data_IF_816048319622
#
_entry.id   IF_816048319622
#
_cell.length_a   1.000
_cell.length_b   1.000
_cell.length_c   1.000
_cell.angle_alpha   90.00
_cell.angle_beta   90.00
_cell.angle_gamma   90.00
#
_symmetry.space_group_name_H-M   'P 1'
#
loop_
_entity.id
_entity.type
_entity.pdbx_description
1 polymer ?
#
# COMPACT_ATOMS: atom_id res chain seq x y z
N UNK A 1 -41.05 -5.82 -32.69
CA UNK A 1 -40.17 -5.71 -31.13
C UNK A 1 -38.92 -5.17 -31.14
N UNK A 2 -39.37 -4.14 -30.56
CA UNK A 2 -37.70 -3.16 -30.19
C UNK A 2 -36.90 -4.04 -29.69
N UNK A 3 -35.94 -4.26 -30.01
CA UNK A 3 -34.98 -5.19 -29.29
C UNK A 3 -33.88 -4.01 -28.58
N UNK A 4 -34.43 -3.91 -27.67
CA UNK A 4 -33.42 -3.35 -26.40
C UNK A 4 -32.12 -3.91 -26.21
N UNK A 5 -31.50 -3.27 -26.79
CA UNK A 5 -30.33 -3.80 -26.17
C UNK A 5 -30.00 -4.05 -25.04
N UNK A 6 -29.22 -4.84 -24.53
CA UNK A 6 -28.52 -4.69 -22.92
C UNK A 6 -28.24 -3.58 -22.67
N UNK A 7 -28.20 -2.80 -21.33
CA UNK A 7 -27.46 -1.49 -21.18
C UNK A 7 -26.06 -1.84 -21.28
N UNK A 8 -25.28 -1.17 -21.86
CA UNK A 8 -23.72 -1.72 -22.16
C UNK A 8 -23.11 -1.67 -20.93
N UNK A 9 -22.14 -2.37 -20.25
CA UNK A 9 -21.53 -2.27 -19.04
C UNK A 9 -20.59 -1.36 -19.10
N UNK A 10 -20.51 -0.72 -17.77
CA UNK A 10 -19.78 0.25 -17.58
C UNK A 10 -18.16 -0.29 -16.83
N UNK A 11 -17.17 0.53 -17.22
CA UNK A 11 -15.92 -0.08 -16.67
C UNK A 11 -15.64 -0.04 -15.08
N UNK A 12 -16.12 1.06 -15.05
CA UNK A 12 -16.33 1.28 -13.10
C UNK A 12 -16.88 0.39 -12.55
N UNK A 13 -17.66 -0.95 -12.77
CA UNK A 13 -18.50 -2.41 -12.26
C UNK A 13 -17.75 -3.35 -12.40
N UNK A 14 -17.24 -3.21 -13.29
CA UNK A 14 -15.71 -4.58 -13.07
C UNK A 14 -14.72 -3.64 -12.07
N UNK A 15 -14.70 -2.80 -12.17
CA UNK A 15 -13.90 -1.62 -10.49
C UNK A 15 -14.06 -2.19 -9.24
N UNK A 16 -15.47 -2.03 -9.38
CA UNK A 16 -16.61 -2.61 -8.37
C UNK A 16 -16.30 -4.20 -7.67
N UNK A 17 -16.36 -5.05 -9.01
CA UNK A 17 -16.18 -6.46 -8.57
C UNK A 17 -14.64 -6.81 -8.43
N UNK A 18 -13.93 -6.37 -9.03
CA UNK A 18 -12.43 -5.89 -8.82
C UNK A 18 -12.35 -6.22 -7.22
N UNK A 19 -12.59 -4.91 -6.81
CA UNK A 19 -12.31 -3.76 -5.33
C UNK A 19 -12.58 -4.64 -4.14
N UNK A 20 -14.02 -5.28 -4.37
CA UNK A 20 -14.92 -5.61 -3.02
C UNK A 20 -15.40 -7.29 -3.41
N UNK A 21 -14.76 -7.45 -4.21
CA UNK A 21 -15.11 -9.19 -4.75
C UNK A 21 -16.44 -9.28 -4.74
N UNK A 22 -17.14 -8.31 -5.18
CA UNK A 22 -18.79 -8.40 -5.97
C UNK A 22 -19.05 -9.48 -7.01
N UNK A 23 -19.23 -10.87 -6.41
CA UNK A 23 -20.03 -11.97 -7.97
C UNK A 23 -18.62 -12.65 -8.24
N UNK A 24 -17.19 -12.24 -7.45
CA UNK A 24 -16.26 -13.26 -7.88
C UNK A 24 -16.11 -14.83 -7.22
N UNK A 25 -15.63 -15.48 -7.41
CA UNK A 25 -14.80 -16.68 -6.74
C UNK A 25 -13.93 -15.91 -6.04
N UNK A 26 -13.36 -16.94 -4.91
CA UNK A 26 -12.02 -17.02 -4.22
C UNK A 26 -11.02 -17.20 -5.19
N UNK A 27 -11.00 -17.99 -6.45
CA UNK A 27 -10.24 -18.10 -7.22
C UNK A 27 -10.99 -17.94 -8.52
N UNK A 28 -10.30 -16.88 -9.27
CA UNK A 28 -10.89 -16.71 -10.79
C UNK A 28 -9.58 -17.40 -11.72
N UNK A 29 -9.92 -18.19 -12.95
CA UNK A 29 -8.84 -18.07 -14.03
C UNK A 29 -8.46 -17.47 -15.07
N UNK A 30 -7.35 -17.65 -15.71
CA UNK A 30 -6.85 -16.91 -16.15
C UNK A 30 -7.50 -17.08 -18.04
N UNK A 31 -6.94 -16.60 -18.85
CA UNK A 31 -7.25 -17.13 -20.14
C UNK A 31 -6.16 -18.08 -20.46
N UNK A 32 -5.31 -18.12 -20.07
CA UNK A 32 -4.11 -19.36 -20.19
C UNK A 32 -4.41 -20.42 -19.23
N UNK A 33 -5.99 -20.57 -18.47
CA UNK A 33 -5.84 -21.48 -17.43
C UNK A 33 -5.18 -21.55 -16.21
N UNK A 34 -4.63 -20.78 -16.15
CA UNK A 34 -3.93 -20.16 -14.72
C UNK A 34 -4.74 -19.97 -13.59
N UNK A 35 -4.65 -20.14 -12.25
CA UNK A 35 -5.36 -19.90 -10.85
C UNK A 35 -4.57 -18.91 -10.35
N UNK A 36 -6.03 -17.96 -10.29
CA UNK A 36 -5.40 -16.36 -9.76
C UNK A 36 -6.43 -16.38 -8.70
N UNK A 37 -5.37 -16.10 -7.08
CA UNK A 37 -6.19 -15.42 -6.37
C UNK A 37 -5.93 -13.99 -5.96
N UNK A 38 -6.86 -13.06 -5.64
CA UNK A 38 -6.71 -11.69 -5.35
C UNK A 38 -6.49 -11.69 -4.25
N UNK A 39 -5.22 -11.56 -3.21
CA UNK A 39 -4.88 -11.43 -2.24
C UNK A 39 -5.29 -10.09 -1.66
N UNK A 40 -4.68 -9.23 -2.40
CA UNK A 40 -5.33 -8.07 -1.88
C UNK A 40 -5.45 -6.97 -3.82
N UNK A 41 -6.55 -6.32 -3.51
CA UNK A 41 -6.94 -5.57 -4.50
C UNK A 41 -5.45 -4.68 -5.18
N UNK A 42 -4.83 -4.11 -4.20
CA UNK A 42 -4.27 -2.85 -4.41
C UNK A 42 -4.54 -1.53 -4.04
N UNK A 43 -4.32 -0.61 -5.19
CA UNK A 43 -4.79 0.76 -4.43
C UNK A 43 -5.78 1.74 -5.63
N UNK A 44 -7.11 1.87 -6.06
CA UNK A 44 -7.43 2.60 -7.37
C UNK A 44 -6.62 3.82 -7.64
N UNK A 45 -5.93 4.20 -8.64
CA UNK A 45 -5.33 5.10 -9.15
C UNK A 45 -6.43 6.40 -9.36
N UNK A 46 -6.14 7.14 -9.21
CA UNK A 46 -6.98 8.23 -9.54
C UNK A 46 -6.19 9.37 -10.81
N UNK A 47 -5.06 8.86 -11.24
CA UNK A 47 -3.87 9.81 -12.03
C UNK A 47 -3.90 8.92 -13.15
N UNK A 48 -2.53 9.22 -13.92
CA UNK A 48 -2.19 8.48 -14.78
C UNK A 48 -1.86 7.16 -14.54
N UNK A 49 -1.72 6.10 -15.46
CA UNK A 49 -1.08 4.81 -15.15
C UNK A 49 -2.44 3.70 -14.66
N UNK A 50 -2.00 2.79 -14.04
CA UNK A 50 -2.95 1.28 -14.25
C UNK A 50 -3.98 1.76 -13.42
N UNK A 51 -5.12 1.25 -13.17
CA UNK A 51 -6.48 1.00 -12.37
C UNK A 51 -6.21 0.82 -11.04
N UNK A 52 -5.44 -0.25 -10.85
CA UNK A 52 -5.21 -0.81 -9.48
C UNK A 52 -3.43 -0.65 -8.94
N UNK A 53 -3.24 0.06 -8.12
CA UNK A 53 -1.41 -0.15 -7.62
C UNK A 53 -0.88 -0.90 -6.94
N UNK A 54 -0.42 -1.89 -7.52
CA UNK A 54 0.35 -3.21 -6.10
C UNK A 54 -0.42 -3.72 -5.73
N UNK A 55 -1.12 -4.49 -6.32
CA UNK A 55 -2.11 -5.61 -5.94
C UNK A 55 -1.14 -6.57 -5.60
N UNK A 56 -1.92 -7.22 -4.37
CA UNK A 56 -0.96 -8.53 -4.19
C UNK A 56 -1.94 -10.27 -5.01
N UNK A 57 -1.36 -10.94 -5.68
CA UNK A 57 -1.90 -11.63 -6.70
C UNK A 57 -1.30 -12.90 -6.10
N UNK A 58 -1.69 -14.08 -5.87
CA UNK A 58 -1.23 -15.22 -6.51
C UNK A 58 -1.72 -16.09 -7.38
N UNK A 59 -0.48 -16.31 -8.29
CA UNK A 59 -1.05 -16.85 -9.72
C UNK A 59 -0.07 -18.35 -9.87
N UNK A 60 -0.93 -19.35 -9.96
CA UNK A 60 -0.31 -20.69 -10.16
C UNK A 60 0.18 -20.95 -8.88
N UNK A 61 0.47 -20.29 -7.61
CA UNK A 61 0.49 -20.67 -5.95
C UNK A 61 2.19 -19.85 -6.13
N UNK A 62 2.19 -19.04 -6.95
CA UNK A 62 3.33 -17.86 -7.29
C UNK A 62 2.95 -16.76 -6.49
N UNK A 63 3.02 -16.21 -5.05
CA UNK A 63 2.85 -14.80 -5.11
C UNK A 63 3.44 -13.53 -5.91
N UNK A 64 3.00 -12.44 -6.52
CA UNK A 64 3.57 -11.47 -6.59
C UNK A 64 2.84 -10.19 -6.43
N UNK A 65 3.56 -9.21 -6.72
CA UNK A 65 3.31 -7.70 -6.25
C UNK A 65 3.31 -6.93 -8.14
N UNK A 66 2.24 -6.56 -8.34
CA UNK A 66 1.88 -5.80 -9.82
C UNK A 66 0.70 -5.55 -9.68
N UNK A 67 0.88 -4.39 -10.66
CA UNK A 67 -0.17 -3.50 -11.32
C UNK A 67 -1.70 -4.86 -11.78
N UNK A 68 -2.66 -3.85 -12.14
CA UNK A 68 -3.87 -4.48 -12.46
C UNK A 68 -5.00 -3.16 -13.26
N UNK A 69 -4.59 -3.57 -14.50
CA UNK A 69 -5.71 -3.20 -15.36
C UNK A 69 -7.33 -3.38 -15.75
N UNK A 70 -7.83 -2.89 -16.05
CA UNK A 70 -9.37 -3.12 -16.08
C UNK A 70 -10.08 -2.63 -17.35
N UNK A 71 -10.54 -2.99 -18.23
CA UNK A 71 -10.97 -2.45 -19.29
C UNK A 71 -12.91 -3.26 -20.08
N UNK A 72 -13.27 -3.31 -20.43
CA UNK A 72 -14.48 -3.54 -21.29
C UNK A 72 -13.82 -4.86 -22.22
N UNK A 73 -13.07 -4.57 -23.48
CA UNK A 73 -12.45 -4.87 -23.92
C UNK A 73 -11.33 -4.75 -24.11
N UNK A 74 -10.24 -5.97 -24.58
CA UNK A 74 -9.10 -6.27 -25.02
C UNK A 74 -8.61 -4.87 -25.89
N UNK A 75 -9.25 -4.15 -27.06
CA UNK A 75 -8.96 -3.29 -27.76
C UNK A 75 -8.97 -2.08 -27.06
N UNK A 76 -9.44 -1.44 -25.79
CA UNK A 76 -9.55 -0.70 -24.86
C UNK A 76 -7.70 -0.07 -24.69
N UNK A 77 -6.70 -1.61 -24.80
CA UNK A 77 -5.12 -1.22 -24.24
C UNK A 77 -4.49 -0.35 -25.45
N UNK A 78 -4.86 -0.56 -26.23
CA UNK A 78 -4.69 0.27 -27.60
C UNK A 78 -4.88 1.33 -27.62
N UNK A 79 -5.98 1.42 -27.69
CA UNK A 79 -6.89 2.66 -28.10
C UNK A 79 -6.48 3.46 -27.04
N UNK A 80 -5.86 3.46 -25.52
CA UNK A 80 -5.46 4.41 -24.41
C UNK A 80 -4.12 4.42 -24.53
N UNK A 81 -3.40 3.83 -25.59
CA UNK A 81 -1.78 4.15 -25.99
C UNK A 81 -1.10 3.44 -24.49
N UNK A 82 -1.64 2.68 -24.04
CA UNK A 82 -0.78 1.77 -22.88
C UNK A 82 -0.14 0.88 -23.04
N UNK A 83 0.21 0.30 -24.30
CA UNK A 83 1.18 -0.59 -25.24
C UNK A 83 2.30 0.52 -25.49
N UNK A 84 2.37 1.72 -25.25
CA UNK A 84 3.48 2.48 -25.45
C UNK A 84 3.88 3.60 -24.11
N UNK A 85 3.23 3.52 -23.15
CA UNK A 85 3.40 4.28 -21.72
C UNK A 85 4.03 2.82 -20.52
N UNK A 86 5.21 3.69 -20.46
CA UNK A 86 6.29 2.41 -19.26
C UNK A 86 5.57 2.88 -17.94
N UNK A 87 4.66 3.31 -18.04
CA UNK A 87 3.70 3.30 -16.31
C UNK A 87 2.86 2.25 -16.27
N UNK A 88 2.44 1.42 -17.32
CA UNK A 88 1.85 0.26 -17.40
C UNK A 88 3.03 -0.84 -17.39
N UNK A 89 4.29 -1.02 -17.25
CA UNK A 89 5.06 -1.95 -17.25
C UNK A 89 5.18 -2.65 -16.01
N UNK A 90 4.42 -1.98 -15.44
CA UNK A 90 4.26 -3.32 -14.04
C UNK A 90 2.66 -3.93 -13.36
N UNK A 91 1.80 -3.49 -14.88
CA UNK A 91 0.43 -4.45 -15.02
C UNK A 91 1.04 -5.89 -14.83
N UNK A 92 0.00 -6.56 -14.02
CA UNK A 92 0.29 -8.32 -13.99
C UNK A 92 -0.87 -9.23 -14.00
N UNK A 93 -1.46 -8.14 -14.26
CA UNK A 93 -3.53 -8.60 -14.55
C UNK A 93 -3.96 -7.42 -14.92
N UNK A 94 -4.89 -8.14 -16.23
CA UNK A 94 -5.52 -7.40 -17.05
C UNK A 94 -6.63 -7.76 -16.97
N UNK A 95 -7.86 -7.29 -16.11
CA UNK A 95 -9.43 -7.84 -15.87
C UNK A 95 -10.35 -7.47 -17.24
N UNK A 96 -11.26 -8.24 -17.70
CA UNK A 96 -11.91 -7.62 -19.14
C UNK A 96 -13.02 -7.86 -19.00
N UNK A 97 -14.06 -7.34 -19.11
CA UNK A 97 -15.43 -8.09 -19.03
C UNK A 97 -15.94 -9.35 -20.24
N UNK A 98 -15.30 -9.05 -21.50
CA UNK A 98 -15.13 -9.98 -22.34
C UNK A 98 -13.95 -9.63 -23.65
N UNK A 99 -13.66 -10.99 -24.31
CA UNK A 99 -13.43 -11.21 -25.41
C UNK A 99 -13.51 -11.75 -26.51
N UNK A 100 -14.72 -11.22 -27.50
CA UNK A 100 -15.61 -12.37 -28.00
C UNK A 100 -14.66 -12.33 -29.72
N UNK A 101 -13.99 -11.49 -29.82
CA UNK A 101 -12.86 -11.35 -31.21
C UNK A 101 -10.90 -12.18 -30.37
N UNK A 102 -11.23 -12.62 -29.27
CA UNK A 102 -9.75 -12.99 -28.71
C UNK A 102 -9.05 -11.83 -28.72
N UNK A 103 -7.84 -11.93 -27.32
CA UNK A 103 -6.71 -11.02 -26.86
C UNK A 103 -6.59 -11.18 -27.84
N UNK A 104 -5.82 -10.10 -28.54
CA UNK A 104 -4.63 -10.25 -29.62
C UNK A 104 -2.78 -10.38 -29.15
N UNK A 105 -2.44 -11.02 -30.05
CA UNK A 105 -1.62 -12.13 -29.20
C UNK A 105 -0.81 -11.51 -28.56
N UNK A 106 0.13 -10.44 -28.92
CA UNK A 106 1.05 -9.21 -28.69
C UNK A 106 0.64 -8.81 -27.00
N UNK A 107 -0.75 -8.42 -26.37
CA UNK A 107 -1.25 -8.35 -25.42
C UNK A 107 -1.24 -9.36 -24.65
N UNK A 108 -1.95 -10.71 -24.94
CA UNK A 108 -2.24 -11.55 -24.58
C UNK A 108 -0.45 -12.26 -23.92
N UNK A 109 0.78 -11.91 -24.55
CA UNK A 109 1.63 -12.99 -23.99
C UNK A 109 2.24 -11.57 -23.05
N UNK A 110 1.66 -10.20 -22.71
CA UNK A 110 2.57 -9.22 -21.68
C UNK A 110 1.94 -10.33 -20.13
N UNK A 111 1.02 -10.58 -19.71
CA UNK A 111 0.68 -10.80 -18.51
C UNK A 111 -0.82 -11.17 -18.35
N UNK A 112 -1.13 -11.59 -17.64
CA UNK A 112 -2.27 -12.69 -17.09
C UNK A 112 -3.55 -11.37 -17.80
N UNK A 113 -4.56 -12.68 -17.78
CA UNK A 113 -5.92 -11.71 -18.53
C UNK A 113 -7.20 -12.42 -17.74
N UNK A 114 -8.16 -12.04 -17.31
CA UNK A 114 -9.31 -12.61 -16.86
C UNK A 114 -10.66 -12.12 -17.82
N UNK A 115 -11.55 -12.92 -17.97
CA UNK A 115 -12.56 -12.70 -19.05
C UNK A 115 -13.60 -12.69 -17.87
N UNK A 116 -13.90 -11.96 -17.23
CA UNK A 116 -14.82 -11.38 -16.07
C UNK A 116 -16.15 -12.21 -16.03
N UNK A 117 -17.05 -11.67 -17.86
CA UNK A 117 -18.37 -12.40 -17.71
C UNK A 117 -18.31 -14.10 -17.51
N UNK A 118 -17.59 -14.45 -18.10
CA UNK A 118 -17.90 -16.00 -17.75
C UNK A 118 -17.28 -16.61 -16.12
N UNK A 119 -17.06 -15.89 -15.24
CA UNK A 119 -16.59 -15.90 -14.18
C UNK A 119 -17.16 -15.69 -12.92
N UNK A 120 -18.38 -14.98 -13.11
CA UNK A 120 -19.01 -14.38 -12.01
C UNK A 120 -19.90 -15.68 -11.42
N UNK A 121 -20.27 -15.64 -10.23
CA UNK A 121 -20.57 -16.82 -8.70
C UNK A 121 -22.00 -16.73 -9.17
N UNK A 122 -22.87 -15.43 -9.48
CA UNK A 122 -24.37 -15.43 -10.05
C UNK A 122 -24.49 -14.95 -11.30
N UNK A 123 -25.92 -15.54 -11.78
CA UNK A 123 -26.32 -14.79 -13.30
C UNK A 123 -26.04 -13.17 -13.45
N UNK A 124 -25.66 -12.97 -14.94
CA UNK A 124 -24.65 -11.47 -14.97
C UNK A 124 -25.91 -10.76 -14.53
N UNK A 125 -27.62 -10.96 -15.19
CA UNK A 125 -28.36 -10.03 -14.74
C UNK A 125 -28.57 -9.84 -13.57
N UNK A 126 -28.29 -10.66 -12.50
CA UNK A 126 -28.15 -10.40 -10.80
C UNK A 126 -27.12 -9.52 -10.69
N UNK A 127 -26.04 -9.62 -11.34
CA UNK A 127 -24.57 -8.94 -10.85
C UNK A 127 -25.41 -7.18 -11.54
N UNK A 128 -25.50 -7.26 -12.79
CA UNK A 128 -26.11 -6.10 -13.34
C UNK A 128 -27.04 -5.11 -12.51
N UNK A 129 -27.70 -6.27 -11.52
CA UNK A 129 -28.83 -5.06 -10.92
C UNK A 129 -27.91 -4.70 -9.48
N UNK A 130 -27.34 -5.71 -8.60
CA UNK A 130 -25.96 -5.29 -8.06
C UNK A 130 -25.20 -3.88 -8.26
N UNK A 131 -25.07 -4.24 -9.52
CA UNK A 131 -23.74 -3.14 -9.82
C UNK A 131 -24.69 -1.81 -10.01
N UNK A 132 -26.08 -1.51 -10.86
CA UNK A 132 -26.26 -0.69 -10.92
C UNK A 132 -27.37 -0.12 -9.39
N UNK A 133 -27.63 -0.89 -8.50
CA UNK A 133 -27.87 -0.80 -6.87
C UNK A 133 -26.50 0.38 -6.37
N UNK A 134 -25.54 -0.09 -6.33
CA UNK A 134 -24.05 0.01 -6.31
C UNK A 134 -24.19 1.60 -7.04
N UNK A 135 -23.70 1.66 -8.29
CA UNK A 135 -24.24 3.32 -8.73
C UNK A 135 -25.02 4.26 -8.60
N UNK A 136 -26.21 3.68 -8.22
CA UNK A 136 -27.48 4.73 -7.38
C UNK A 136 -27.08 5.07 -6.01
N UNK A 137 -26.93 4.15 -5.00
CA UNK A 137 -25.82 4.78 -4.23
C UNK A 137 -24.78 5.31 -4.29
N UNK A 138 -23.81 5.42 -5.03
CA UNK A 138 -22.63 6.49 -5.06
C UNK A 138 -22.83 7.39 -5.82
N UNK A 139 -23.98 7.98 -6.70
CA UNK A 139 -24.19 8.94 -6.90
C UNK A 139 -24.83 9.92 -6.60
N UNK A 140 -25.27 9.70 -5.45
CA UNK A 140 -25.96 10.39 -4.06
C UNK A 140 -25.13 10.22 -2.51
N UNK A 141 -23.75 10.43 -2.31
CA UNK A 141 -23.39 10.79 -1.05
C UNK A 141 -25.16 11.03 -0.11
N UNK A 142 -25.10 10.12 0.83
CA UNK A 142 -26.16 10.29 1.70
C UNK A 142 -26.26 11.91 2.23
N UNK A 143 -27.48 12.58 2.13
CA UNK A 143 -27.06 13.85 3.10
C UNK A 143 -26.50 13.97 3.90
N UNK A 144 -25.06 14.55 4.30
CA UNK A 144 -25.16 14.43 5.60
C UNK A 144 -25.58 15.43 6.69
N UNK A 145 -26.58 15.82 6.22
CA UNK A 145 -27.84 16.39 7.30
C UNK A 145 -28.34 15.31 7.47
N UNK A 146 -28.85 14.18 7.05
CA UNK A 146 -29.73 13.40 7.21
C UNK A 146 -29.19 11.56 7.53
N UNK A 147 -28.00 11.76 7.91
CA UNK A 147 -27.25 10.58 8.04
C UNK A 147 -27.17 10.36 9.67
N UNK A 148 -28.39 9.36 9.90
CA UNK A 148 -28.53 9.02 11.80
C UNK A 148 -26.80 8.64 12.32
N UNK A 149 -26.62 9.16 13.64
CA UNK A 149 -26.01 8.32 14.43
C UNK A 149 -25.39 7.02 14.01
N UNK A 150 -26.45 6.21 14.16
CA UNK A 150 -26.68 4.49 13.80
C UNK A 150 -26.27 4.15 12.76
N UNK A 151 -26.42 5.25 11.29
CA UNK A 151 -25.35 4.95 10.14
C UNK A 151 -24.06 5.05 10.08
N UNK A 152 -23.79 5.97 10.81
CA UNK A 152 -22.53 6.63 11.34
C UNK A 152 -21.81 5.34 12.15
N UNK A 153 -22.18 4.97 12.84
CA UNK A 153 -21.79 4.45 13.78
C UNK A 153 -21.66 2.67 12.79
N UNK A 154 -22.60 1.96 11.59
CA UNK A 154 -22.44 1.15 11.10
C UNK A 154 -21.28 1.18 9.51
N UNK A 155 -21.10 2.63 9.17
CA UNK A 155 -20.32 2.71 8.15
C UNK A 155 -18.69 2.40 9.26
N UNK A 156 -18.63 2.86 10.37
CA UNK A 156 -17.75 3.11 10.86
C UNK A 156 -17.46 1.59 11.36
N UNK A 157 -18.01 0.58 11.86
CA UNK A 157 -18.11 -0.76 12.09
C UNK A 157 -17.65 -1.31 11.24
N UNK A 158 -18.23 -0.99 9.63
CA UNK A 158 -17.77 -2.18 8.25
C UNK A 158 -16.57 -1.47 7.99
N UNK A 159 -15.80 0.03 8.50
CA UNK A 159 -14.63 0.26 8.31
C UNK A 159 -13.75 -0.64 9.26
N UNK A 160 -14.24 -0.70 10.58
CA UNK A 160 -13.37 -1.44 11.36
C UNK A 160 -13.20 -2.81 11.11
N UNK A 161 -14.14 -3.55 10.76
CA UNK A 161 -13.86 -4.84 10.57
C UNK A 161 -13.54 -4.97 8.91
N UNK A 162 -13.21 -3.96 7.67
CA UNK A 162 -12.24 -4.52 6.75
C UNK A 162 -10.90 -4.28 7.14
N UNK A 163 -10.51 -3.06 7.85
CA UNK A 163 -8.61 -3.38 8.70
C UNK A 163 -9.06 -4.57 9.38
N UNK A 164 -9.91 -5.17 10.46
CA UNK A 164 -9.43 -6.69 11.12
C UNK A 164 -9.76 -7.55 9.86
N UNK A 165 -9.95 -7.78 8.94
CA UNK A 165 -10.12 -8.91 8.14
C UNK A 165 -8.78 -8.43 6.90
N UNK A 166 -8.61 -7.51 6.73
CA UNK A 166 -7.39 -7.30 6.19
C UNK A 166 -6.14 -8.03 7.26
N UNK A 167 -6.13 -7.59 8.08
CA UNK A 167 -4.80 -8.00 9.58
C UNK A 167 -5.25 -9.32 9.55
N UNK A 168 -6.10 -10.20 9.26
CA UNK A 168 -6.37 -11.52 9.33
C UNK A 168 -5.43 -12.04 8.64
N UNK A 169 -5.39 -11.60 7.17
CA UNK A 169 -5.63 -11.97 5.62
C UNK A 169 -3.96 -12.07 6.43
N UNK A 170 -3.42 -11.11 6.78
CA UNK A 170 -2.05 -11.04 6.35
C UNK A 170 -1.40 -11.76 7.99
N UNK A 171 -1.80 -11.83 8.77
CA UNK A 171 -1.25 -13.23 9.98
C UNK A 171 -1.33 -14.30 9.32
N UNK A 172 -1.73 -14.43 7.89
CA UNK A 172 -1.69 -16.08 7.41
C UNK A 172 0.01 -16.05 6.48
N UNK A 173 0.48 -14.72 6.65
CA UNK A 173 1.89 -14.44 6.52
C UNK A 173 2.87 -14.31 6.66
N UNK A 174 2.86 -13.30 8.12
CA UNK A 174 3.31 -12.70 8.85
C UNK A 174 2.88 -12.74 10.65
N UNK A 175 3.98 -12.46 11.06
CA UNK A 175 3.84 -12.93 12.57
C UNK A 175 3.05 -11.74 13.08
N UNK A 176 2.07 -11.58 14.19
CA UNK A 176 1.33 -10.61 14.61
C UNK A 176 2.48 -9.43 14.99
N UNK A 177 3.90 -9.50 15.20
CA UNK A 177 4.50 -7.72 15.16
C UNK A 177 4.83 -7.22 14.29
N UNK A 178 5.03 -8.37 12.77
CA UNK A 178 5.15 -8.17 11.37
C UNK A 178 4.12 -6.95 11.01
N UNK A 179 2.75 -8.06 10.84
CA UNK A 179 1.39 -7.24 10.50
C UNK A 179 1.04 -5.72 11.61
N UNK A 180 1.52 -5.79 12.65
CA UNK A 180 1.48 -4.36 13.53
C UNK A 180 2.61 -2.87 12.68
N UNK A 181 3.39 -3.62 12.53
CA UNK A 181 4.38 -2.71 11.82
C UNK A 181 4.13 -2.30 10.27
N UNK A 182 3.70 -3.23 9.43
CA UNK A 182 3.01 -3.38 8.47
C UNK A 182 1.72 -2.18 8.48
N UNK A 183 1.13 -2.68 9.30
CA UNK A 183 -0.19 -1.41 9.75
C UNK A 183 0.41 -0.15 10.05
N UNK A 184 1.17 -0.20 11.11
CA UNK A 184 1.71 1.16 11.54
C UNK A 184 2.61 2.12 10.32
N UNK A 185 3.66 1.84 9.68
CA UNK A 185 4.14 2.37 7.91
C UNK A 185 3.28 2.57 7.15
N UNK A 186 1.73 1.62 6.67
CA UNK A 186 0.66 2.27 5.95
C UNK A 186 0.09 3.66 6.61
N UNK A 187 -0.09 3.52 7.79
CA UNK A 187 0.09 4.66 8.37
C UNK A 187 0.43 5.99 8.20
N UNK A 188 1.82 5.63 8.57
CA UNK A 188 2.72 6.67 8.37
C UNK A 188 3.01 7.16 6.93
N UNK A 189 2.62 6.21 5.87
CA UNK A 189 2.41 6.77 4.58
C UNK A 189 1.38 8.03 4.38
N UNK A 190 -0.06 7.59 5.13
CA UNK A 190 -0.88 8.51 4.67
C UNK A 190 -1.83 8.29 3.78
N UNK A 191 -3.16 8.95 2.90
CA UNK A 191 -3.61 8.36 1.92
C UNK A 191 -2.74 8.71 0.79
N UNK A 192 -1.35 9.58 0.62
CA UNK A 192 -0.35 9.78 -0.57
C UNK A 192 0.42 8.73 -0.96
N UNK A 193 1.30 7.79 0.52
CA UNK A 193 1.93 7.06 0.34
C UNK A 193 1.84 5.78 0.69
N UNK A 194 0.60 5.35 1.52
CA UNK A 194 0.05 4.25 2.37
C UNK A 194 0.89 3.27 1.42
N UNK A 195 0.46 3.06 0.02
CA UNK A 195 1.14 1.89 -0.60
C UNK A 195 2.64 1.54 -0.49
N UNK A 196 3.43 2.72 -0.87
CA UNK A 196 4.60 2.89 -1.18
C UNK A 196 5.19 2.10 0.37
N UNK A 197 4.37 2.42 1.31
CA UNK A 197 5.12 2.01 2.81
C UNK A 197 4.66 0.27 2.65
N UNK A 198 3.46 0.27 2.06
CA UNK A 198 3.13 -1.23 2.45
C UNK A 198 4.02 -2.41 2.11
N UNK A 199 4.28 -1.99 0.56
CA UNK A 199 5.23 -2.74 -0.37
C UNK A 199 6.75 -2.94 -0.11
N UNK A 200 6.97 -1.81 0.70
CA UNK A 200 8.66 -1.38 1.27
C UNK A 200 8.83 -2.44 2.53
N UNK A 201 8.11 -2.39 3.12
CA UNK A 201 7.70 -3.21 4.43
C UNK A 201 7.27 -4.50 4.38
N UNK A 202 6.41 -4.87 3.19
CA UNK A 202 5.98 -6.18 3.09
C UNK A 202 7.04 -7.32 2.42
N UNK A 203 8.39 -6.57 1.73
CA UNK A 203 9.76 -7.07 1.15
C UNK A 203 10.59 -6.68 2.90
N UNK A 204 10.51 -5.76 3.44
CA UNK A 204 11.62 -6.13 4.62
C UNK A 204 10.31 -5.89 6.03
N UNK A 205 10.03 -6.80 6.18
CA UNK A 205 9.12 -6.78 7.28
C UNK A 205 9.76 -6.43 8.72
N UNK A 206 9.04 -6.65 10.19
CA UNK A 206 10.16 -6.14 11.09
C UNK A 206 10.76 -7.37 11.54
N UNK A 207 10.52 -8.69 11.51
CA UNK A 207 11.52 -9.87 11.65
C UNK A 207 12.47 -9.92 10.71
N UNK A 208 12.77 -9.69 9.36
CA UNK A 208 13.60 -8.94 8.43
C UNK A 208 14.56 -8.14 8.31
N UNK A 209 14.17 -6.64 8.91
CA UNK A 209 15.11 -5.52 9.81
C UNK A 209 15.79 -6.10 10.87
N UNK A 210 15.09 -7.13 11.33
CA UNK A 210 15.54 -7.72 12.86
C UNK A 210 16.65 -8.56 12.98
N UNK A 211 16.49 -9.57 11.90
CA UNK A 211 17.71 -10.32 11.01
C UNK A 211 18.81 -8.95 10.68
N UNK A 212 18.53 -7.86 10.18
CA UNK A 212 19.68 -7.09 9.33
C UNK A 212 20.74 -6.18 10.80
N UNK A 213 19.44 -5.53 11.64
CA UNK A 213 19.94 -4.37 12.38
C UNK A 213 19.40 -4.81 14.13
N UNK A 214 19.51 -5.87 14.82
CA UNK A 214 19.84 -6.14 16.07
C UNK A 214 20.93 -6.20 16.41
N UNK A 215 22.37 -6.31 15.60
CA UNK A 215 23.29 -6.21 16.15
C UNK A 215 23.81 -4.94 17.33
N UNK A 216 24.38 -5.14 18.19
CA UNK A 216 24.88 -3.66 18.30
C UNK A 216 26.10 -2.84 17.54
N UNK A 217 25.77 -1.79 17.78
CA UNK A 217 26.52 -1.18 16.91
C UNK A 217 25.41 -0.29 15.72
N UNK A 218 24.40 -0.88 15.51
CA UNK A 218 23.28 -0.59 14.45
C UNK A 218 22.78 0.69 15.17
N UNK A 219 22.22 1.94 14.51
CA UNK A 219 21.08 2.90 15.35
C UNK A 219 19.91 3.20 14.14
N UNK A 220 19.05 3.60 14.58
CA UNK A 220 17.79 4.17 14.39
C UNK A 220 18.19 5.23 12.66
N UNK A 221 20.01 5.58 12.46
CA UNK A 221 20.20 5.70 11.37
C UNK A 221 20.51 4.84 10.34
N UNK A 222 20.99 4.18 10.39
CA UNK A 222 21.15 2.70 9.69
C UNK A 222 19.91 2.45 9.01
N UNK A 223 19.03 1.67 9.81
CA UNK A 223 17.49 1.68 9.42
C UNK A 223 16.75 2.25 8.73
N UNK A 224 17.46 4.04 8.80
CA UNK A 224 16.32 4.76 7.64
C UNK A 224 17.14 5.13 6.49
N UNK A 225 18.50 4.86 6.65
CA UNK A 225 19.03 4.82 5.03
C UNK A 225 18.71 3.69 4.22
N UNK A 226 18.68 2.35 5.05
CA UNK A 226 18.16 1.33 4.32
C UNK A 226 16.83 1.39 4.03
N UNK A 227 16.13 1.91 4.68
CA UNK A 227 14.86 1.86 3.80
C UNK A 227 14.29 2.97 3.19
N UNK A 228 15.33 4.32 3.02
CA UNK A 228 15.84 4.89 1.54
C UNK A 228 15.90 4.31 0.54
N UNK A 229 17.06 3.37 0.77
CA UNK A 229 17.65 2.94 -0.40
C UNK A 229 16.70 1.59 -0.93
N UNK A 230 16.19 0.60 0.08
CA UNK A 230 15.56 0.14 -0.58
C UNK A 230 13.78 1.04 -1.14
N UNK A 231 13.37 1.38 -1.06
CA UNK A 231 12.37 2.37 -1.41
C UNK A 231 12.64 3.38 -2.57
N UNK A 232 13.76 2.74 -2.99
CA UNK A 232 14.37 3.31 -4.15
C UNK A 232 14.46 5.20 -4.45
N UNK A 233 14.84 5.59 -2.96
CA UNK A 233 15.30 6.91 -2.65
C UNK A 233 16.56 7.51 -2.67
N UNK A 234 17.53 6.37 -2.95
CA UNK A 234 18.75 6.79 -2.76
C UNK A 234 19.17 7.86 -3.42
N UNK A 235 19.22 8.00 -4.74
CA UNK A 235 19.48 8.92 -5.71
C UNK A 235 18.68 9.99 -5.42
N UNK A 236 17.67 9.94 -5.40
CA UNK A 236 16.43 11.31 -5.01
C UNK A 236 17.76 12.12 -3.72
N UNK A 237 17.59 10.97 -2.41
CA UNK A 237 18.67 11.47 -1.18
C UNK A 237 19.61 12.74 -1.67
N UNK A 238 20.82 11.71 -2.69
CA UNK A 238 21.91 12.04 -3.13
C UNK A 238 22.25 13.08 -3.98
N UNK A 239 20.79 13.22 -4.69
CA UNK A 239 20.93 14.83 -5.45
C UNK A 239 20.25 15.88 -4.64
N UNK A 240 20.34 15.94 -3.36
CA UNK A 240 19.64 17.10 -2.36
C UNK A 240 20.89 17.64 -1.83
N UNK A 241 20.85 18.94 -2.07
CA UNK A 241 21.86 19.86 -1.88
C UNK A 241 22.44 19.36 -0.29
N UNK A 242 21.32 19.59 0.41
CA UNK A 242 21.52 19.67 1.72
C UNK A 242 22.13 18.65 2.18
N UNK A 243 21.82 17.41 1.82
CA UNK A 243 22.61 15.89 1.91
C UNK A 243 23.86 16.24 1.17
N UNK A 244 24.19 16.40 0.34
CA UNK A 244 25.34 16.62 -0.58
C UNK A 244 26.17 17.69 0.44
N UNK A 245 25.91 18.22 1.25
CA UNK A 245 26.62 18.96 2.23
C UNK A 245 26.92 18.85 3.70
N UNK A 246 26.06 17.45 3.81
CA UNK A 246 26.11 17.16 5.15
C UNK A 246 27.45 16.39 5.59
N UNK A 247 28.56 16.65 5.19
CA UNK A 247 29.95 16.10 5.92
C UNK A 247 30.32 14.91 5.46
N UNK A 248 29.75 13.48 6.16
CA UNK A 248 30.99 12.57 5.91
C UNK A 248 29.48 11.37 5.82
N UNK A 249 28.32 12.41 5.82
CA UNK A 249 26.67 11.03 5.80
C UNK A 249 26.68 10.51 4.37
N UNK A 250 26.65 11.84 3.35
CA UNK A 250 26.92 10.79 1.87
C UNK A 250 27.75 9.84 1.32
N UNK A 251 29.44 9.72 1.74
CA UNK A 251 29.93 8.64 1.57
C UNK A 251 29.58 7.76 2.83
N UNK A 252 29.28 7.48 3.81
CA UNK A 252 28.60 6.78 4.58
C UNK A 252 27.72 5.58 3.63
N UNK A 253 26.35 6.66 3.16
CA UNK A 253 25.58 5.87 2.50
C UNK A 253 26.14 5.03 1.59
N UNK A 254 26.76 5.61 0.59
CA UNK A 254 27.24 4.94 -0.87
C UNK A 254 27.97 4.66 -0.11
N UNK A 255 28.72 3.56 1.36
CA UNK A 255 29.19 2.37 1.42
C UNK A 255 28.26 1.18 1.79
N UNK A 256 27.04 2.23 2.41
CA UNK A 256 26.23 1.51 2.62
C UNK A 256 25.50 0.55 1.44
N UNK A 257 25.14 1.33 0.57
CA UNK A 257 24.53 0.71 -0.47
C UNK A 257 25.80 -0.22 -1.06
N UNK A 258 26.75 0.41 -1.58
CA UNK A 258 27.62 -0.88 -2.26
C UNK A 258 27.59 -2.11 -1.40
N UNK A 259 27.76 -2.46 -0.01
CA UNK A 259 27.47 -3.52 0.97
C UNK A 259 26.33 -4.02 0.69
N UNK A 260 25.20 -3.29 0.21
CA UNK A 260 23.98 -4.61 0.20
C UNK A 260 23.60 -4.47 -0.89
N UNK A 261 24.12 -4.22 -2.20
CA UNK A 261 24.39 -4.20 -3.72
C UNK A 261 24.83 -5.92 -3.57
N UNK A 262 26.62 -5.86 -2.65
CA UNK A 262 26.98 -7.21 -2.25
C UNK A 262 26.07 -8.49 -1.86
N UNK A 263 25.25 -7.82 -1.32
CA UNK A 263 24.26 -9.05 -0.79
C UNK A 263 23.11 -9.12 -1.33
N UNK A 264 23.27 -8.48 -2.38
CA UNK A 264 21.97 -8.76 -3.54
C UNK A 264 21.25 -8.16 -3.31
N UNK A 265 21.24 -7.53 -2.42
CA UNK A 265 19.96 -6.20 -2.01
C UNK A 265 19.73 -5.65 -2.82
N UNK A 266 18.90 -5.25 -3.50
CA UNK A 266 18.52 -3.97 -4.64
C UNK A 266 16.89 -3.08 -3.99
N UNK A 267 16.76 -2.09 -4.37
CA UNK A 267 15.54 -1.36 -4.44
C UNK A 267 14.29 -2.15 -4.80
N UNK A 268 13.15 -2.24 -3.95
CA UNK A 268 11.73 -2.88 -4.60
C UNK A 268 11.04 -1.99 -4.83
N UNK A 269 11.62 -0.26 -4.87
CA UNK A 269 10.78 0.55 -5.45
C UNK A 269 11.70 1.45 -6.23
N UNK A 270 10.82 2.33 -6.91
CA UNK A 270 11.88 3.46 -7.66
C UNK A 270 11.46 4.91 -6.93
N UNK A 271 11.63 5.93 -7.08
CA UNK A 271 11.58 7.01 -7.03
C UNK A 271 10.08 7.79 -7.30
N UNK A 272 9.76 7.01 -8.67
CA UNK A 272 8.15 7.31 -8.83
C UNK A 272 7.12 6.91 -8.57
N UNK A 273 7.25 5.65 -7.23
CA UNK A 273 6.76 5.11 -6.69
C UNK A 273 5.98 6.11 -5.07
N UNK A 274 6.57 7.00 -5.02
CA UNK A 274 6.42 8.08 -4.00
C UNK A 274 6.14 9.23 -4.21
N UNK A 275 4.80 9.30 -3.71
CA UNK A 275 3.72 11.23 -4.08
C UNK A 275 4.59 12.10 -2.75
N UNK A 276 5.85 13.11 -3.37
CA UNK A 276 6.46 14.16 -3.12
C UNK A 276 5.50 15.40 -3.16
N UNK A 277 4.54 15.70 -3.81
CA UNK A 277 3.70 17.09 -4.22
C UNK A 277 2.74 16.95 -3.44
N UNK A 278 1.83 18.34 -3.06
CA UNK A 278 1.23 18.80 -2.08
C UNK A 278 0.96 18.22 -0.79
N UNK A 279 2.44 17.47 -0.61
CA UNK A 279 2.53 17.21 1.00
C UNK A 279 2.72 18.17 1.90
N UNK A 280 2.11 18.30 3.44
CA UNK A 280 2.74 18.58 3.81
C UNK A 280 4.38 18.61 4.27
N UNK A 281 5.62 19.39 4.60
CA UNK A 281 6.35 19.48 5.16
C UNK A 281 6.87 18.22 5.81
N UNK A 282 6.31 17.97 7.21
CA UNK A 282 6.52 16.59 7.68
C UNK A 282 5.98 15.56 7.26
N UNK A 283 5.00 15.65 5.99
CA UNK A 283 4.68 14.31 5.30
C UNK A 283 5.25 13.34 4.31
N UNK A 284 6.90 14.14 3.99
CA UNK A 284 7.90 13.58 3.16
C UNK A 284 8.20 12.32 3.52
N UNK A 285 7.69 11.52 2.55
CA UNK A 285 8.91 9.93 2.66
C UNK A 285 9.89 9.97 3.81
N UNK A 286 10.95 10.54 3.19
CA UNK A 286 11.93 10.74 3.79
C UNK A 286 11.88 11.06 5.67
N UNK A 287 10.90 11.96 6.07
CA UNK A 287 10.87 12.25 7.51
C UNK A 287 9.69 11.18 8.30
N UNK A 288 8.60 10.31 7.32
CA UNK A 288 7.70 9.57 8.27
C UNK A 288 8.81 7.96 7.87
N UNK A 289 9.72 7.80 6.93
CA UNK A 289 10.39 6.60 6.81
C UNK A 289 11.53 6.60 7.86
N UNK A 290 11.83 7.84 8.64
CA UNK A 290 12.74 8.04 9.95
C UNK A 290 12.28 8.01 11.13
N UNK A 291 10.82 8.31 10.82
CA UNK A 291 10.01 7.64 12.18
C UNK A 291 9.65 6.66 12.38
N UNK A 292 9.39 5.78 11.13
CA UNK A 292 9.00 4.38 11.16
C UNK A 292 10.75 4.00 11.76
N UNK A 293 11.68 4.28 11.25
CA UNK A 293 13.04 3.37 11.54
C UNK A 293 13.46 3.44 13.08
N UNK A 294 12.80 4.99 13.63
CA UNK A 294 13.24 4.91 15.27
C UNK A 294 12.20 4.40 16.08
N UNK A 295 11.01 4.21 15.41
CA UNK A 295 9.82 3.61 16.31
C UNK A 295 10.33 2.17 16.21
N UNK A 296 10.43 1.89 15.12
CA UNK A 296 10.93 -0.10 15.01
C UNK A 296 12.16 0.07 15.56
N UNK A 297 13.12 0.53 15.82
CA UNK A 297 14.18 0.44 16.12
C UNK A 297 13.77 0.79 17.73
N UNK A 298 13.19 1.37 18.12
CA UNK A 298 13.05 1.13 19.59
C UNK A 298 12.74 -0.13 20.29
N UNK A 299 11.51 -0.64 19.61
CA UNK A 299 11.07 -2.01 19.70
C UNK A 299 11.79 -2.75 19.07
N UNK A 300 12.47 -3.29 18.65
CA UNK A 300 13.12 -4.33 17.84
C UNK A 300 14.02 -5.32 19.33
N UNK A 301 14.05 -5.38 20.57
CA UNK A 301 14.42 -6.10 21.56
C UNK A 301 13.36 -6.59 22.16
N UNK A 302 12.20 -5.28 22.69
CA UNK A 302 11.21 -6.12 23.61
C UNK A 302 9.98 -6.66 22.49
N UNK A 303 9.88 -6.22 21.40
CA UNK A 303 8.38 -6.27 20.50
C UNK A 303 6.89 -5.37 20.65
N UNK A 304 6.62 -4.39 19.95
CA UNK A 304 5.92 -3.46 20.41
C UNK A 304 4.22 -4.07 20.34
N UNK A 305 4.09 -5.72 19.49
CA UNK A 305 2.82 -6.23 20.11
C UNK A 305 2.84 -6.45 21.35
N UNK A 306 3.29 -7.29 21.99
CA UNK A 306 3.09 -8.00 23.10
C UNK A 306 3.11 -6.54 23.99
N UNK A 307 3.65 -5.38 24.16
CA UNK A 307 3.83 -4.26 24.90
C UNK A 307 2.09 -4.05 24.47
N UNK A 308 1.52 -3.43 22.67
CA UNK A 308 0.19 -3.62 23.09
C UNK A 308 -0.90 -4.34 23.25
N UNK A 309 -0.21 -5.37 24.09
CA UNK A 309 -1.62 -6.89 23.96
C UNK A 309 -1.69 -6.84 25.44
N UNK A 310 0.02 -6.83 26.19
CA UNK A 310 0.05 -6.54 27.61
C UNK A 310 -0.98 -5.79 28.35
N UNK A 311 -1.36 -4.76 27.36
CA UNK A 311 -2.40 -3.64 28.11
C UNK A 311 -3.57 -3.54 27.99
N UNK A 312 -3.30 -4.22 26.46
CA UNK A 312 -5.20 -4.71 26.02
C UNK A 312 -5.68 -5.62 26.73
N UNK A 313 -4.90 -6.66 27.96
CA UNK A 313 -5.12 -7.29 29.07
C UNK A 313 -5.53 -7.30 29.79
N UNK A 314 -5.67 -5.66 30.20
CA UNK A 314 -5.69 -5.02 31.58
C UNK A 314 -7.63 -5.09 31.22
N UNK A 315 -7.98 -4.86 30.42
CA UNK A 315 -9.30 -4.58 30.40
C UNK A 315 -10.13 -3.40 30.90
N UNK A 316 -9.04 -2.38 30.81
CA UNK A 316 -9.36 -0.90 31.30
C UNK A 316 -10.17 -0.30 30.63
N UNK A 317 -11.16 0.70 30.59
CA UNK A 317 -12.18 1.56 30.18
C UNK A 317 -11.31 1.81 29.30
N UNK A 318 -12.28 2.11 27.91
CA UNK A 318 -12.01 2.47 26.40
C UNK A 318 -10.86 3.76 26.96
N UNK A 319 -10.74 4.75 27.26
CA UNK A 319 -10.46 6.10 27.17
C UNK A 319 -8.91 5.91 27.83
N UNK A 320 -8.87 5.39 29.07
CA UNK A 320 -7.47 4.75 29.85
C UNK A 320 -6.71 4.03 28.58
N UNK A 321 -7.37 2.81 28.14
CA UNK A 321 -6.60 1.96 26.80
C UNK A 321 -5.59 2.38 26.27
N UNK A 322 -6.60 3.50 25.49
CA UNK A 322 -6.49 4.59 24.35
C UNK A 322 -5.05 5.23 24.68
N UNK A 323 -5.28 6.04 26.15
CA UNK A 323 -4.25 6.65 26.26
C UNK A 323 -2.81 5.74 26.61
N UNK A 324 -3.22 4.92 27.47
CA UNK A 324 -1.72 3.71 27.56
C UNK A 324 -1.35 3.69 25.91
N UNK A 325 -1.94 2.75 25.14
CA UNK A 325 -1.42 2.77 23.59
C UNK A 325 -1.01 4.11 23.15
N UNK A 326 -1.43 4.97 23.56
CA UNK A 326 -0.89 6.06 22.96
C UNK A 326 0.50 6.92 23.60
N UNK A 327 0.64 6.39 24.94
CA UNK A 327 2.18 6.60 25.37
C UNK A 327 2.88 5.52 25.25
N UNK A 328 2.57 4.41 24.79
CA UNK A 328 3.40 3.50 24.53
C UNK A 328 3.90 3.51 22.79
N UNK A 329 3.10 4.01 22.31
CA UNK A 329 4.22 4.41 21.00
C UNK A 329 4.68 5.89 20.89
N UNK A 330 4.45 6.85 21.82
CA UNK A 330 4.71 8.07 22.23
C UNK A 330 6.38 8.18 21.86
N UNK A 331 6.93 7.67 21.01
CA UNK A 331 8.70 7.75 21.29
C UNK A 331 9.08 9.24 20.86
N UNK A 332 9.88 10.00 21.73
CA UNK A 332 10.87 11.13 21.96
C UNK A 332 12.29 10.41 20.48
N UNK A 333 11.97 11.08 19.56
CA UNK A 333 13.38 10.43 18.47
C UNK A 333 14.52 11.47 19.46
N UNK A 334 16.07 10.87 19.56
CA UNK A 334 16.85 11.06 19.73
C UNK A 334 17.62 12.61 19.40
N UNK A 335 17.47 13.38 20.37
CA UNK A 335 18.23 14.56 19.78
C UNK A 335 19.35 14.68 18.71
N UNK A 336 20.16 13.62 18.93
CA UNK A 336 21.00 14.08 17.92
C UNK A 336 20.83 12.91 16.58
N UNK A 337 19.69 11.74 16.09
CA UNK A 337 19.11 11.42 15.23
C UNK A 337 18.45 12.76 14.53
N UNK A 338 17.33 13.79 15.35
CA UNK A 338 16.84 14.64 14.83
C UNK A 338 18.11 15.48 13.91
N UNK A 339 19.09 15.99 14.89
CA UNK A 339 20.25 16.70 14.06
C UNK A 339 20.80 16.69 13.11
N UNK A 340 20.97 15.46 12.40
CA UNK A 340 21.42 14.65 11.74
C UNK A 340 20.51 14.67 10.42
N UNK A 341 19.44 14.71 10.96
CA UNK A 341 18.45 14.41 9.77
C UNK A 341 17.73 15.89 9.43
N UNK A 342 17.88 16.95 9.97
CA UNK A 342 17.86 18.57 9.99
C UNK A 342 19.09 18.88 9.00
N UNK A 343 20.19 18.19 9.47
CA UNK A 343 21.11 18.40 8.88
C UNK A 343 21.38 17.69 7.08
N UNK A 344 21.15 16.51 7.01
CA UNK A 344 20.75 15.98 5.94
C UNK A 344 19.41 16.30 4.76
N UNK A 345 18.60 16.77 5.35
CA UNK A 345 17.24 17.16 4.69
C UNK A 345 17.09 18.33 4.93
N UNK A 346 17.62 19.53 5.59
CA UNK A 346 17.46 20.79 5.14
C UNK A 346 16.85 21.40 6.03
N UNK A 347 16.41 20.82 7.22
CA UNK A 347 14.94 21.07 8.08
C UNK A 347 15.90 22.54 8.96
N UNK A 348 14.97 23.51 9.19
CA UNK A 348 15.28 23.89 10.81
C UNK A 348 14.77 23.47 11.76
N UNK A 349 13.60 22.46 11.35
CA UNK A 349 13.03 22.06 12.52
C UNK A 349 12.28 21.03 12.16
N UNK A 350 12.03 19.44 12.95
CA UNK A 350 11.59 18.49 12.83
C UNK A 350 10.68 18.09 13.79
N UNK A 351 9.82 16.90 13.58
CA UNK A 351 9.16 16.60 14.82
C UNK A 351 10.05 15.80 15.97
N UNK A 352 9.79 16.42 17.75
CA UNK A 352 10.49 15.54 18.36
C UNK A 352 9.94 14.12 18.49
N UNK A 353 9.02 13.73 18.20
CA UNK A 353 8.01 12.94 18.44
C UNK A 353 7.82 11.89 17.47
N UNK A 354 7.93 10.43 16.78
CA UNK A 354 7.61 9.59 16.10
C UNK A 354 6.55 9.13 15.32
N UNK A 355 5.98 9.19 15.91
CA UNK A 355 4.72 8.95 15.85
C UNK A 355 3.48 10.44 16.66
N UNK A 356 3.80 11.62 14.87
CA UNK A 356 2.82 12.80 15.50
C UNK A 356 2.24 13.21 14.50
N UNK A 357 1.59 14.17 13.95
CA UNK A 357 1.31 15.36 14.14
C UNK A 357 1.33 16.62 14.97
N UNK A 358 2.71 16.96 14.84
CA UNK A 358 2.47 18.55 15.79
C UNK A 358 1.45 19.06 14.79
N UNK A 359 0.72 19.73 15.27
CA UNK A 359 0.22 21.03 15.90
C UNK A 359 0.62 22.30 16.14
N UNK A 360 1.19 22.50 15.08
CA UNK A 360 2.15 23.70 15.12
C UNK A 360 1.14 24.61 15.79
N UNK A 361 0.89 25.20 16.84
CA UNK A 361 0.20 26.11 17.47
C UNK A 361 0.84 27.41 16.91
#
# INVERSE_FOLDING_TARGET
>A
MIVISPPSIPERWLHWSYREAIGLPPEIRGTRNERIRILQPGTLNFGNGPDFQSALLEIDGVRQIGDVEIHISPECWYQHGHDHDERYGQVCLHLLWDAPKGIPERLAQRFSHVLLSGQLTMPVETWRETMQRLESSASQPPDIADVTLHELAGFAEQRFRRKVQKMRDWLSHFSPEDVLFLSLGETLGYSANKNAFRQLLWQFPASRLGGMFCSPGHSPMDVWFFLVYAGGLGELLLRQSAFRQSGAFPLLFNQHIRNWQNRMIFPVLSATDWHFSRLRPFNSPFIRLAGFAAIWFNFRNTGLFEILLSIARERLPERLLRNRWQSAIDIRLQPAFIRNLQHMLGFRQLPERAAGNQRQR
#
